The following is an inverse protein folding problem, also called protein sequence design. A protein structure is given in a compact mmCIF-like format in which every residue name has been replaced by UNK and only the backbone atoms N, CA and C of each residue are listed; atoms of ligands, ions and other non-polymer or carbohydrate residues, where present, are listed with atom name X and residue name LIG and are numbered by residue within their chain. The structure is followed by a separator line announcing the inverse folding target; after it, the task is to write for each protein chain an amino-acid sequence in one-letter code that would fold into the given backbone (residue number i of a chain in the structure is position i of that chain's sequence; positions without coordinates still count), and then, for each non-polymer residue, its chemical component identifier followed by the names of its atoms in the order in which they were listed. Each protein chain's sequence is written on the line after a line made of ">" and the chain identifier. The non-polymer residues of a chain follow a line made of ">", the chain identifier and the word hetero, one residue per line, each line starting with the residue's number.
data_IF_211074115650
#
_entry.id   IF_211074115650
#
_cell.length_a   1.000
_cell.length_b   1.000
_cell.length_c   1.000
_cell.angle_alpha   90.00
_cell.angle_beta   90.00
_cell.angle_gamma   90.00
#
_symmetry.space_group_name_H-M   'P 1'
#
loop_
_entity.id
_entity.type
_entity.pdbx_description
1 polymer ?
#
# COMPACT_ATOMS: atom_id res chain seq x y z
N UNK A 1 3.23 14.21 21.79
CA UNK A 1 3.06 15.57 20.89
C UNK A 1 4.85 14.92 19.77
N UNK A 2 4.29 14.25 18.77
CA UNK A 2 5.02 14.30 16.96
C UNK A 2 5.57 15.36 16.69
N UNK A 3 6.74 15.69 17.16
CA UNK A 3 7.69 16.87 16.09
C UNK A 3 7.64 16.68 15.02
N UNK A 4 7.15 18.04 14.25
CA UNK A 4 6.59 18.42 13.45
C UNK A 4 8.23 18.55 12.21
N UNK A 5 8.32 17.72 11.63
CA UNK A 5 9.90 18.01 10.17
C UNK A 5 10.26 19.12 10.21
N UNK A 6 10.89 19.23 10.32
CA UNK A 6 11.61 21.15 9.69
C UNK A 6 11.21 20.99 8.23
N UNK A 7 10.13 22.19 7.73
CA UNK A 7 9.41 22.57 6.27
C UNK A 7 10.68 22.56 5.24
N UNK A 8 12.06 22.65 5.74
CA UNK A 8 13.08 22.17 4.71
C UNK A 8 13.05 20.56 4.71
N UNK A 9 13.18 19.54 4.80
CA UNK A 9 13.05 18.28 5.43
C UNK A 9 11.57 18.17 4.29
N UNK A 10 10.37 18.50 4.69
CA UNK A 10 9.34 18.17 4.10
C UNK A 10 9.33 18.35 3.13
N UNK A 11 9.79 19.88 2.00
CA UNK A 11 10.01 19.98 0.94
C UNK A 11 11.08 19.27 0.48
N UNK A 12 12.27 18.37 0.69
CA UNK A 12 13.10 17.23 0.14
C UNK A 12 12.60 16.07 -0.06
N UNK A 13 11.53 15.74 1.11
CA UNK A 13 10.76 14.26 0.87
C UNK A 13 9.75 14.50 -0.04
N UNK A 14 9.22 15.82 -0.35
CA UNK A 14 7.77 16.09 -1.50
C UNK A 14 8.59 16.02 -2.99
N UNK A 15 9.89 16.44 -3.37
CA UNK A 15 10.27 16.60 -4.05
C UNK A 15 11.28 15.00 -4.69
N UNK A 16 11.50 14.69 -3.59
CA UNK A 16 11.85 13.18 -3.72
C UNK A 16 10.82 12.44 -4.49
N UNK A 17 9.92 12.80 -3.61
CA UNK A 17 8.12 12.12 -3.79
C UNK A 17 8.13 12.61 -5.63
N UNK A 18 7.52 13.32 -5.91
CA UNK A 18 7.35 13.76 -6.67
C UNK A 18 8.37 13.10 -8.04
N UNK A 19 9.73 13.19 -8.05
CA UNK A 19 10.55 12.98 -8.92
C UNK A 19 10.31 11.41 -9.47
N UNK A 20 10.28 10.56 -8.08
CA UNK A 20 10.21 9.25 -8.14
C UNK A 20 8.62 9.03 -8.63
N UNK A 21 7.68 9.82 -8.72
CA UNK A 21 6.01 9.07 -8.91
C UNK A 21 6.14 9.69 -10.39
N UNK A 22 7.03 10.59 -11.54
CA UNK A 22 7.15 11.17 -12.31
C UNK A 22 7.89 9.93 -13.23
N UNK A 23 9.26 9.57 -12.51
CA UNK A 23 9.57 8.14 -13.01
C UNK A 23 8.94 6.82 -13.06
N UNK A 24 8.30 6.73 -11.87
CA UNK A 24 7.58 5.46 -11.63
C UNK A 24 6.33 5.53 -12.91
N UNK A 25 5.57 6.49 -13.39
CA UNK A 25 4.79 6.23 -14.28
C UNK A 25 5.09 6.14 -15.67
N UNK A 26 6.33 6.02 -15.40
CA UNK A 26 7.07 5.30 -17.08
C UNK A 26 7.51 3.97 -17.21
N UNK A 27 7.44 3.29 -15.89
CA UNK A 27 8.01 1.92 -15.84
C UNK A 27 6.82 0.79 -16.14
N UNK A 28 7.11 0.17 -17.09
CA UNK A 28 6.17 -1.08 -17.52
C UNK A 28 6.33 -1.92 -16.34
N UNK A 29 5.39 -2.44 -15.85
CA UNK A 29 4.69 -3.65 -14.66
C UNK A 29 5.96 -4.40 -14.41
N UNK A 30 6.92 -5.06 -15.74
CA UNK A 30 8.05 -5.65 -15.39
C UNK A 30 9.04 -4.80 -14.28
N UNK A 31 8.95 -3.75 -14.92
CA UNK A 31 9.80 -2.97 -14.16
C UNK A 31 9.34 -2.39 -12.55
N UNK A 32 8.29 -2.14 -12.62
CA UNK A 32 7.79 -2.11 -11.03
C UNK A 32 8.39 -3.54 -10.52
N UNK A 33 7.92 -4.08 -11.00
CA UNK A 33 8.21 -5.75 -10.15
C UNK A 33 9.75 -5.36 -9.91
N UNK A 34 10.79 -5.56 -10.53
CA UNK A 34 11.85 -5.74 -10.97
C UNK A 34 12.63 -4.53 -9.69
N UNK A 35 12.33 -3.47 -10.02
CA UNK A 35 12.67 -2.19 -8.76
C UNK A 35 11.78 -2.49 -7.49
N UNK A 36 11.01 -2.98 -7.49
CA UNK A 36 9.82 -3.32 -5.96
C UNK A 36 10.75 -4.22 -5.43
N UNK A 37 11.31 -5.28 -6.02
CA UNK A 37 12.04 -6.28 -5.20
C UNK A 37 13.34 -5.97 -5.07
N UNK A 38 13.74 -5.04 -5.60
CA UNK A 38 14.91 -4.55 -5.85
C UNK A 38 15.49 -3.54 -4.32
N UNK A 39 13.96 -2.89 -4.25
CA UNK A 39 14.06 -1.83 -3.32
C UNK A 39 13.71 -2.50 -1.99
N UNK A 40 12.48 -3.37 -1.85
CA UNK A 40 12.29 -4.33 -0.61
C UNK A 40 13.59 -5.09 -0.39
N UNK A 41 14.18 -5.77 -1.10
CA UNK A 41 15.67 -6.15 -0.44
C UNK A 41 16.91 -5.44 -0.10
N UNK A 42 16.85 -3.91 -0.25
CA UNK A 42 17.55 -3.08 0.02
C UNK A 42 16.53 -2.66 1.38
N UNK A 43 15.64 -2.25 1.76
CA UNK A 43 14.94 -1.66 2.77
C UNK A 43 14.65 -3.04 3.99
N UNK A 44 14.79 -4.64 3.73
CA UNK A 44 14.95 -5.17 4.53
C UNK A 44 16.51 -5.20 5.17
N UNK A 45 17.48 -4.63 4.47
CA UNK A 45 18.90 -4.34 4.51
C UNK A 45 19.44 -3.42 5.69
N UNK A 46 18.61 -2.51 5.52
CA UNK A 46 18.56 -0.54 6.26
C UNK A 46 17.72 -0.97 7.43
N UNK A 47 16.31 -1.17 7.57
CA UNK A 47 15.39 -1.64 8.30
C UNK A 47 15.41 -2.62 9.26
N UNK A 48 16.53 -2.76 9.91
CA UNK A 48 16.98 -4.65 10.64
C UNK A 48 16.06 -4.59 11.34
N UNK A 49 15.75 -3.57 12.47
CA UNK A 49 14.71 -3.47 13.38
C UNK A 49 13.26 -4.08 13.06
N UNK A 50 12.75 -3.59 12.09
CA UNK A 50 11.69 -4.09 11.36
C UNK A 50 11.94 -5.66 11.03
N UNK A 51 12.72 -6.26 10.34
CA UNK A 51 13.02 -7.08 9.97
C UNK A 51 12.65 -8.38 11.53
N UNK A 52 13.88 -7.72 12.19
CA UNK A 52 13.53 -8.56 13.72
C UNK A 52 12.44 -8.75 14.22
N UNK A 53 11.39 -7.71 14.31
CA UNK A 53 10.02 -7.42 14.47
C UNK A 53 9.25 -8.62 13.75
N UNK A 54 8.97 -8.21 12.76
CA UNK A 54 8.67 -9.27 11.85
C UNK A 54 8.31 -10.59 11.53
N UNK A 55 9.76 -11.08 12.00
CA UNK A 55 10.28 -12.68 12.00
C UNK A 55 9.68 -13.01 13.43
N UNK A 56 9.97 -12.06 14.45
CA UNK A 56 9.39 -12.39 15.33
C UNK A 56 7.66 -13.53 15.43
N UNK A 57 6.92 -11.85 14.89
CA UNK A 57 5.55 -11.98 14.88
C UNK A 57 5.46 -12.89 13.66
N UNK A 58 6.20 -13.98 12.81
CA UNK A 58 5.61 -14.58 12.04
C UNK A 58 5.76 -15.98 12.81
N UNK A 59 7.28 -16.46 14.15
CA UNK A 59 7.77 -16.90 15.12
C UNK A 59 6.24 -17.66 15.68
N UNK A 60 5.82 -16.52 16.65
CA UNK A 60 4.58 -16.75 17.03
C UNK A 60 3.40 -17.05 16.99
N UNK A 61 3.02 -16.24 15.51
CA UNK A 61 1.65 -16.57 14.59
C UNK A 61 2.00 -17.83 14.14
N UNK A 62 2.84 -18.43 14.00
CA UNK A 62 3.00 -19.80 13.05
C UNK A 62 4.19 -21.00 13.36
N UNK A 63 3.97 -21.31 14.35
CA UNK A 63 4.55 -22.44 15.60
C UNK A 63 4.51 -23.81 14.49
N UNK A 64 6.50 -23.85 14.53
CA UNK A 64 6.61 -25.50 13.57
C UNK A 64 7.07 -24.61 12.04
N UNK A 65 6.60 -23.88 11.41
CA UNK A 65 6.92 -23.70 10.22
C UNK A 65 8.40 -23.25 9.90
N UNK A 66 8.61 -23.81 8.93
CA UNK A 66 10.96 -23.83 8.67
C UNK A 66 10.62 -23.18 7.29
N UNK A 67 9.38 -22.37 7.03
CA UNK A 67 10.39 -21.50 5.97
C UNK A 67 9.82 -20.05 5.83
N UNK A 68 9.64 -19.80 7.17
CA UNK A 68 9.42 -18.15 7.60
C UNK A 68 10.48 -17.07 7.10
N UNK A 69 11.72 -17.38 6.85
CA UNK A 69 12.59 -16.43 6.42
C UNK A 69 12.36 -16.04 5.02
N UNK A 70 11.97 -17.40 4.17
CA UNK A 70 11.58 -16.95 3.15
C UNK A 70 10.32 -15.91 2.75
N UNK A 71 9.39 -16.63 3.41
CA UNK A 71 7.86 -15.93 3.66
C UNK A 71 8.17 -14.51 3.92
N UNK A 72 9.40 -14.29 5.10
CA UNK A 72 9.83 -12.94 4.94
C UNK A 72 10.50 -11.89 4.03
N UNK A 73 11.02 -12.61 3.24
CA UNK A 73 12.23 -12.37 2.21
C UNK A 73 10.98 -11.79 0.71
N UNK A 74 9.90 -12.84 0.65
CA UNK A 74 9.19 -12.54 -0.10
C UNK A 74 8.05 -11.28 0.14
N UNK A 75 7.55 -11.12 1.34
CA UNK A 75 6.81 -9.77 2.24
C UNK A 75 7.70 -8.99 1.70
N UNK A 76 8.61 -8.62 2.14
CA UNK A 76 10.13 -7.39 1.69
C UNK A 76 9.70 -6.66 0.19
N UNK A 77 9.74 -7.87 -0.38
CA UNK A 77 9.49 -7.47 -1.98
C UNK A 77 8.53 -7.35 -2.19
N UNK A 78 7.48 -7.95 -1.79
CA UNK A 78 6.19 -7.56 -2.26
C UNK A 78 5.94 -5.81 -1.18
N UNK A 79 6.53 -5.42 -0.10
CA UNK A 79 6.29 -4.17 0.07
C UNK A 79 6.81 -3.31 -0.68
N UNK A 80 7.77 -3.80 -1.15
CA UNK A 80 8.95 -3.07 -2.18
C UNK A 80 8.04 -2.82 -3.63
N UNK A 81 7.44 -3.71 -4.23
CA UNK A 81 6.63 -3.08 -4.77
C UNK A 81 5.14 -2.53 -5.29
N UNK A 82 4.67 -3.07 -3.98
CA UNK A 82 3.51 -2.13 -3.14
C UNK A 82 3.89 -0.80 -3.05
N UNK A 83 4.87 -0.19 -2.69
CA UNK A 83 5.48 1.15 -2.49
C UNK A 83 5.57 1.57 -4.14
N UNK A 84 5.76 0.82 -4.84
CA UNK A 84 6.21 1.56 -6.38
C UNK A 84 4.55 1.97 -7.00
N UNK A 85 3.61 0.38 -6.94
CA UNK A 85 2.75 0.66 -7.04
C UNK A 85 1.15 1.61 -6.91
N UNK A 86 1.86 1.72 -5.40
CA UNK A 86 0.70 2.76 -4.91
C UNK A 86 0.91 4.40 -5.26
N UNK A 87 2.53 4.55 -5.30
CA UNK A 87 2.68 5.80 -6.07
C UNK A 87 2.20 6.01 -7.78
N UNK A 88 2.17 5.05 -8.53
CA UNK A 88 1.82 4.82 -9.82
C UNK A 88 0.14 5.07 -9.97
N UNK A 89 -0.28 4.46 -8.78
CA UNK A 89 -1.84 4.33 -9.25
C UNK A 89 -2.79 5.43 -8.67
N UNK A 90 -2.24 6.76 -8.16
CA UNK A 90 -2.56 7.86 -8.11
C UNK A 90 -2.81 8.25 -9.18
N UNK A 91 -2.34 7.83 -10.09
CA UNK A 91 -2.66 8.82 -12.01
C UNK A 91 -3.23 7.46 -12.66
N UNK A 92 -3.98 6.48 -12.30
CA UNK A 92 -4.70 5.71 -12.80
C UNK A 92 -6.05 5.96 -12.53
N UNK A 93 -6.92 5.42 -13.68
CA UNK A 93 -7.90 5.55 -14.09
C UNK A 93 -8.58 4.71 -12.74
N UNK A 94 -10.15 4.67 -11.81
CA UNK A 94 -10.80 3.67 -10.96
C UNK A 94 -11.42 2.40 -12.46
N UNK A 95 -11.26 2.44 -13.47
CA UNK A 95 -11.35 1.38 -14.30
C UNK A 95 -10.24 0.41 -14.84
N UNK A 96 -8.94 1.08 -15.04
CA UNK A 96 -7.69 0.38 -15.23
C UNK A 96 -7.42 -0.35 -13.84
N UNK A 97 -7.58 0.50 -12.58
CA UNK A 97 -8.08 -0.17 -11.27
C UNK A 97 -8.34 -1.60 -11.08
N UNK A 98 -9.90 -1.02 -11.15
CA UNK A 98 -10.73 -2.56 -11.24
C UNK A 98 -10.32 -3.51 -12.04
N UNK A 99 -10.29 -3.38 -13.29
CA UNK A 99 -9.28 -4.15 -14.16
C UNK A 99 -8.20 -5.35 -14.04
N UNK A 100 -7.02 -3.97 -13.28
CA UNK A 100 -5.86 -4.77 -12.65
C UNK A 100 -6.56 -5.50 -11.45
N UNK A 101 -7.56 -5.33 -10.38
CA UNK A 101 -7.54 -5.64 -8.90
C UNK A 101 -9.15 -6.48 -8.86
N UNK A 102 -9.87 -7.79 -10.13
CA UNK A 102 -10.72 -8.53 -10.02
C UNK A 102 -11.76 -8.50 -8.29
N UNK A 103 -13.03 -7.73 -8.52
CA UNK A 103 -13.63 -8.58 -7.15
C UNK A 103 -14.32 -9.09 -6.88
N UNK A 104 -13.52 -10.47 -6.08
CA UNK A 104 -14.89 -11.69 -6.05
C UNK A 104 -15.53 -11.56 -4.87
N UNK A 105 -17.00 -11.79 -4.87
CA UNK A 105 -18.41 -11.45 -4.24
C UNK A 105 -18.63 -10.18 -4.25
N UNK A 106 -18.19 -9.30 -5.23
CA UNK A 106 -19.06 -7.76 -5.30
C UNK A 106 -20.38 -7.60 -4.86
N UNK A 107 -21.16 -8.56 -5.52
CA UNK A 107 -22.87 -8.62 -4.68
C UNK A 107 -22.81 -8.69 -3.66
N UNK A 108 -22.42 -9.70 -2.54
CA UNK A 108 -22.53 -8.93 -1.46
C UNK A 108 -22.17 -7.40 -0.60
N UNK A 109 -21.10 -6.59 -1.46
CA UNK A 109 -21.54 -5.23 -1.11
C UNK A 109 -22.53 -4.64 -1.69
N UNK A 110 -22.96 -5.02 -2.65
CA UNK A 110 -24.08 -4.23 -3.56
C UNK A 110 -25.62 -4.53 -2.96
N UNK A 111 -25.65 -5.80 -2.01
CA UNK A 111 -26.86 -6.18 -1.39
C UNK A 111 -26.87 -5.04 0.02
N UNK A 112 -25.77 -5.64 0.35
CA UNK A 112 -25.37 -4.60 1.80
C UNK A 112 -26.32 -3.20 1.44
N UNK A 113 -25.39 -2.70 0.80
CA UNK A 113 -25.34 -0.99 0.37
C UNK A 113 -27.37 -0.97 -0.11
N UNK A 114 -28.00 -1.80 -0.80
CA UNK A 114 -29.50 -1.96 -1.12
C UNK A 114 -29.95 -2.14 0.05
N UNK A 115 -29.70 -2.58 1.01
CA UNK A 115 -30.55 -2.63 2.40
C UNK A 115 -31.02 -1.23 2.94
N UNK A 116 -30.09 -0.21 2.55
CA UNK A 116 -30.42 1.56 2.97
C UNK A 116 -30.00 1.68 4.27
N UNK A 117 -28.72 0.68 4.97
CA UNK A 117 -28.38 1.59 6.33
C UNK A 117 -26.82 1.92 6.04
N UNK A 118 -26.28 1.62 5.40
CA UNK A 118 -24.81 2.21 5.11
C UNK A 118 -23.62 0.80 5.11
N UNK A 119 -22.65 0.71 5.27
CA UNK A 119 -22.11 -0.39 5.08
C UNK A 119 -20.76 -0.18 5.73
N UNK A 120 -20.10 -1.25 6.74
CA UNK A 120 -18.49 -0.99 7.54
C UNK A 120 -18.08 -1.99 7.07
N UNK A 121 -17.38 -1.42 6.08
CA UNK A 121 -15.79 -2.87 6.02
C UNK A 121 -14.90 -2.55 6.38
N UNK A 122 -14.97 -4.15 7.42
CA UNK A 122 -13.66 -4.30 8.05
C UNK A 122 -12.62 -4.85 6.72
N UNK A 123 -11.06 -4.38 6.66
CA UNK A 123 -10.21 -5.25 6.10
C UNK A 123 -8.78 -5.30 7.08
N UNK A 124 -7.87 -6.07 6.89
CA UNK A 124 -6.68 -5.94 7.46
C UNK A 124 -5.68 -5.52 6.54
N UNK A 125 -4.37 -5.19 7.54
CA UNK A 125 -3.39 -4.54 6.53
C UNK A 125 -2.39 -5.19 5.77
N UNK A 126 -3.08 -6.19 4.61
CA UNK A 126 -2.56 -7.05 4.31
C UNK A 126 -2.86 -7.44 2.36
N UNK A 127 -1.71 -7.40 1.66
CA UNK A 127 -1.98 -8.05 0.31
C UNK A 127 -1.60 -6.54 -0.23
N UNK A 128 -2.54 -6.29 -0.92
CA UNK A 128 -2.24 -4.89 -1.69
C UNK A 128 -3.53 -3.88 -1.15
N UNK A 129 -3.74 -3.75 -0.15
CA UNK A 129 -4.82 -3.09 -0.10
C UNK A 129 -5.34 -1.84 0.08
N UNK A 130 -4.19 -0.79 -0.63
CA UNK A 130 -4.84 0.74 -1.29
C UNK A 130 -5.14 0.16 -1.95
N UNK A 131 -4.68 -0.61 -2.96
CA UNK A 131 -5.26 -1.13 -4.53
C UNK A 131 -6.80 -1.81 -4.33
N UNK A 132 -7.07 -2.47 -3.26
CA UNK A 132 -8.00 -3.07 -3.08
C UNK A 132 -9.61 -2.15 -2.39
N UNK A 133 -8.88 -0.61 -1.61
CA UNK A 133 -9.66 -0.02 -0.92
C UNK A 133 -10.07 1.24 -2.74
N UNK A 134 -9.26 0.81 -3.29
CA UNK A 134 -9.65 2.25 -4.91
C UNK A 134 -10.50 0.94 -5.86
N UNK A 135 -10.18 -0.06 -5.85
CA UNK A 135 -11.07 -0.93 -6.67
C UNK A 135 -12.66 -1.29 -6.03
N UNK A 136 -12.72 -0.99 -4.69
CA UNK A 136 -13.95 -0.78 -4.05
C UNK A 136 -14.72 0.07 -4.42
N UNK A 137 -14.04 1.64 -4.99
CA UNK A 137 -14.38 2.73 -5.44
C UNK A 137 -15.23 2.31 -6.53
N UNK A 138 -14.78 1.79 -7.46
CA UNK A 138 -15.16 1.59 -8.81
C UNK A 138 -16.21 0.74 -8.34
N UNK A 139 -17.23 0.37 -7.21
CA UNK A 139 -18.32 -0.38 -7.28
C UNK A 139 -19.41 1.03 -6.17
N UNK A 140 -18.75 1.24 -5.54
CA UNK A 140 -18.88 2.53 -4.63
C UNK A 140 -18.95 3.58 -4.61
N UNK A 141 -19.74 4.38 -5.13
CA UNK A 141 -19.01 5.67 -4.85
C UNK A 141 -18.85 6.84 -3.83
N UNK A 142 -19.52 6.38 -2.47
CA UNK A 142 -19.27 7.23 -1.48
C UNK A 142 -18.69 6.04 -0.27
N UNK A 143 -17.48 6.16 -0.45
CA UNK A 143 -16.24 5.49 0.57
C UNK A 143 -15.77 6.98 1.41
N UNK A 144 -16.39 6.36 2.54
CA UNK A 144 -15.70 7.31 3.84
C UNK A 144 -14.15 6.28 4.31
N UNK A 145 -13.20 6.77 5.17
CA UNK A 145 -11.92 6.40 5.54
C UNK A 145 -11.81 7.36 6.62
N UNK A 146 -11.29 6.50 8.15
CA UNK A 146 -10.75 7.67 8.79
C UNK A 146 -8.93 6.75 8.72
N UNK A 147 -8.78 8.40 8.46
CA UNK A 147 -6.78 8.10 8.72
C UNK A 147 -6.68 8.90 9.64
N UNK A 148 -4.91 8.90 10.42
CA UNK A 148 -4.52 9.76 10.82
C UNK A 148 -3.65 10.84 9.35
N UNK A 149 -3.26 12.42 9.60
CA UNK A 149 -3.06 12.97 8.62
C UNK A 149 -1.19 12.47 8.49
N UNK A 150 -0.97 12.76 7.33
CA UNK A 150 0.64 12.35 7.29
C UNK A 150 1.26 13.42 8.08
N UNK A 151 2.49 13.13 8.44
CA UNK A 151 3.76 14.54 9.49
C UNK A 151 3.80 15.46 8.09
N UNK A 152 3.67 15.28 6.99
CA UNK A 152 4.50 16.15 5.93
C UNK A 152 3.29 16.48 5.17
N UNK A 153 3.19 17.86 4.92
CA UNK A 153 2.27 18.51 4.96
C UNK A 153 1.79 18.66 3.40
N UNK A 154 3.36 18.88 2.47
CA UNK A 154 2.92 18.57 0.85
C UNK A 154 2.55 17.46 0.77
N UNK A 155 2.90 16.20 1.27
CA UNK A 155 2.35 14.73 0.67
C UNK A 155 1.09 14.55 1.42
N UNK A 156 0.38 15.40 2.32
CA UNK A 156 -1.05 14.95 2.88
C UNK A 156 -2.00 15.50 1.84
N UNK A 157 -1.59 16.45 0.98
CA UNK A 157 -2.24 16.92 -0.18
C UNK A 157 -2.32 16.39 -1.43
N UNK A 158 -1.20 15.58 -1.76
CA UNK A 158 -0.95 14.72 -3.00
C UNK A 158 -1.54 13.23 -2.86
N UNK A 159 -1.75 12.57 -1.35
CA UNK A 159 -2.08 11.44 -1.31
C UNK A 159 -2.83 11.38 -0.34
#
# INVERSE_FOLDING_TARGET
>A
MSRRKSLALQRIEYALYRTIARFARRLSDESVIRWGDRFGNIARRILRSRDRLAMRNLRETFPGRNDLRDVLDRCWRHFGREALYSIRMQDMSLEKIAAACPLVNAHLVEEAIARGKGVVLISAHYGAWELGGLALMSLVRDVRTIARPLDNQFLEQDL
#
